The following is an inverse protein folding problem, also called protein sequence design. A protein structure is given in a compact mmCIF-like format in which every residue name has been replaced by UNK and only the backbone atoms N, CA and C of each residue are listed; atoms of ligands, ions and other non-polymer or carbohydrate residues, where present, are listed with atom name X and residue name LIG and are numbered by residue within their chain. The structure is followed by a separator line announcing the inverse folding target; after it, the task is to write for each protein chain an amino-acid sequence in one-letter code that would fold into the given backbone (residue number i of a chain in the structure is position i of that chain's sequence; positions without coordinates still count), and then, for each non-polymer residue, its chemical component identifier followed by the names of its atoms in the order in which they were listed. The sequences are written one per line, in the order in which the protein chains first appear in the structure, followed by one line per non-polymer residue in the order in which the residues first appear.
data_IF_641669570767
#
_entry.id   IF_641669570767
#
_cell.length_a   1.000
_cell.length_b   1.000
_cell.length_c   1.000
_cell.angle_alpha   90.00
_cell.angle_beta   90.00
_cell.angle_gamma   90.00
#
_symmetry.space_group_name_H-M   'P 1'
#
loop_
_entity.id
_entity.type
_entity.pdbx_description
1 polymer ?
#
# COMPACT_ATOMS: atom_id res chain seq x y z
N UNK A 1 19.22 100.11 34.41
CA UNK A 1 18.84 100.19 33.00
C UNK A 1 18.80 99.46 31.95
N UNK A 2 18.34 98.72 31.32
CA UNK A 2 18.25 97.93 29.98
C UNK A 2 19.49 97.09 29.50
N UNK A 3 19.90 95.74 29.66
CA UNK A 3 19.09 95.11 28.42
C UNK A 3 19.55 95.03 26.82
N UNK A 4 19.58 93.58 26.85
CA UNK A 4 19.50 92.68 25.03
C UNK A 4 21.07 93.41 24.56
N UNK A 5 21.33 91.77 23.76
CA UNK A 5 20.62 90.66 23.29
C UNK A 5 21.86 89.96 22.24
N UNK A 6 22.05 88.93 21.91
CA UNK A 6 21.58 87.76 21.18
C UNK A 6 22.78 88.05 19.89
N UNK A 7 23.94 87.23 19.30
CA UNK A 7 24.13 86.03 19.26
C UNK A 7 23.97 85.22 17.66
N UNK A 8 24.53 84.25 18.10
CA UNK A 8 24.67 83.34 16.80
C UNK A 8 25.05 83.68 15.44
N UNK A 9 26.05 82.79 14.13
CA UNK A 9 26.24 81.69 14.61
C UNK A 9 27.09 81.22 12.86
N UNK A 10 27.97 80.41 13.34
CA UNK A 10 28.65 79.82 12.14
C UNK A 10 27.70 78.67 11.27
N UNK A 11 28.04 79.06 9.61
CA UNK A 11 28.44 77.65 9.49
C UNK A 11 28.80 77.27 7.87
N UNK A 12 30.02 77.02 7.33
CA UNK A 12 30.21 76.24 6.30
C UNK A 12 29.41 76.23 4.91
N UNK A 13 30.00 76.21 3.85
CA UNK A 13 30.27 75.84 2.50
C UNK A 13 31.31 76.11 1.85
N UNK A 14 32.17 75.26 1.15
CA UNK A 14 32.38 74.33 0.18
C UNK A 14 33.10 73.50 -0.41
N UNK A 15 32.81 72.46 -0.44
CA UNK A 15 33.90 71.35 -1.83
C UNK A 15 34.59 71.63 -2.07
N UNK A 16 36.13 70.74 -2.08
CA UNK A 16 36.40 69.95 -2.65
C UNK A 16 37.97 68.99 -2.86
N UNK A 17 37.59 67.60 -3.02
CA UNK A 17 38.28 66.52 -3.98
C UNK A 17 39.58 66.22 -3.09
N UNK A 18 39.79 64.86 -2.19
CA UNK A 18 40.95 64.21 -2.01
C UNK A 18 40.53 62.97 -2.34
N UNK A 19 41.99 62.44 -2.92
CA UNK A 19 42.42 61.03 -2.98
C UNK A 19 41.65 59.96 -2.87
N UNK A 20 41.78 58.79 -3.74
CA UNK A 20 41.15 57.45 -3.90
C UNK A 20 42.58 56.65 -2.78
N UNK A 21 42.10 56.33 -1.85
CA UNK A 21 42.91 54.89 -1.82
C UNK A 21 41.79 53.60 -1.56
N UNK A 22 42.37 52.42 -2.27
CA UNK A 22 41.53 51.49 -2.46
C UNK A 22 41.89 50.85 -1.03
N UNK A 23 40.45 49.94 0.10
CA UNK A 23 40.68 49.19 0.83
C UNK A 23 39.40 48.13 0.59
N UNK A 24 40.30 46.84 0.90
CA UNK A 24 40.02 45.65 1.66
C UNK A 24 38.56 45.40 1.58
N UNK A 25 37.50 44.80 1.50
CA UNK A 25 36.24 44.44 2.25
C UNK A 25 36.29 43.33 3.53
N UNK A 26 36.18 44.10 4.82
CA UNK A 26 36.41 42.85 5.73
C UNK A 26 35.59 41.90 5.54
N UNK A 27 35.98 40.81 5.81
CA UNK A 27 35.28 39.53 6.02
C UNK A 27 34.42 39.84 7.48
N UNK A 28 33.59 39.56 6.98
CA UNK A 28 32.52 38.86 8.31
C UNK A 28 32.87 37.95 8.77
N UNK A 29 31.92 37.49 10.49
CA UNK A 29 32.38 36.28 11.10
C UNK A 29 31.85 34.84 10.39
N UNK A 30 32.35 34.11 10.55
CA UNK A 30 31.75 32.65 9.96
C UNK A 30 30.14 32.51 10.63
N UNK A 31 29.67 32.15 9.56
CA UNK A 31 28.32 32.14 9.96
C UNK A 31 27.99 30.47 11.32
N UNK A 32 27.51 30.48 11.84
CA UNK A 32 26.95 29.31 12.28
C UNK A 32 26.96 28.32 11.51
N UNK A 33 27.36 27.16 11.60
CA UNK A 33 27.04 26.09 10.83
C UNK A 33 25.56 26.12 10.67
N UNK A 34 25.00 25.74 9.13
CA UNK A 34 23.05 25.44 9.14
C UNK A 34 22.72 24.50 9.84
N UNK A 35 21.96 24.97 10.93
CA UNK A 35 21.45 24.02 11.36
C UNK A 35 20.92 22.92 10.79
N UNK A 36 21.00 21.75 11.28
CA UNK A 36 20.58 20.65 10.06
C UNK A 36 19.03 20.74 9.82
N UNK A 37 18.54 20.80 8.91
CA UNK A 37 17.39 20.93 8.44
C UNK A 37 17.22 19.55 8.53
N UNK A 38 16.33 19.17 9.41
CA UNK A 38 16.00 17.35 9.21
C UNK A 38 15.19 17.93 8.35
N UNK A 39 15.73 17.45 7.02
CA UNK A 39 14.71 16.97 5.51
C UNK A 39 14.02 16.13 5.83
N UNK A 40 12.04 16.54 6.16
CA UNK A 40 11.38 15.68 6.34
C UNK A 40 11.07 14.57 5.57
N UNK A 41 11.91 13.17 5.88
CA UNK A 41 11.69 12.10 5.15
C UNK A 41 10.35 11.82 4.89
N UNK A 42 10.17 11.09 3.42
CA UNK A 42 8.88 10.87 3.05
C UNK A 42 8.78 8.99 3.80
N UNK A 43 7.64 8.44 3.96
CA UNK A 43 7.61 7.26 4.32
C UNK A 43 6.25 6.99 3.87
N UNK A 44 6.31 5.44 3.64
CA UNK A 44 5.07 4.69 3.40
C UNK A 44 4.41 3.74 4.67
N UNK A 45 3.22 3.39 4.17
CA UNK A 45 2.34 2.15 5.08
C UNK A 45 1.58 1.39 4.11
N UNK A 46 1.67 0.23 4.23
CA UNK A 46 1.31 -0.54 3.30
C UNK A 46 0.03 -1.49 4.83
N UNK A 47 -1.16 -2.03 3.66
CA UNK A 47 -2.69 -2.40 4.50
C UNK A 47 -3.48 -3.47 3.84
N UNK A 48 -3.90 -4.29 4.49
CA UNK A 48 -4.75 -4.92 3.74
C UNK A 48 -6.30 -4.47 4.43
N UNK A 49 -7.08 -4.07 2.84
CA UNK A 49 -8.67 -3.94 3.14
C UNK A 49 -9.12 -5.45 2.31
N UNK A 50 -10.70 -5.49 2.72
CA UNK A 50 -10.90 -6.64 1.83
C UNK A 50 -12.10 -6.01 0.78
N UNK A 51 -12.20 -6.29 -0.35
CA UNK A 51 -12.78 -6.33 -1.37
C UNK A 51 -13.91 -4.90 -1.47
N UNK A 52 -14.75 -5.28 -0.12
CA UNK A 52 -15.56 -4.20 -0.06
C UNK A 52 -15.31 -2.86 0.75
N UNK A 53 -14.62 -2.96 1.40
CA UNK A 53 -14.08 -2.04 2.23
C UNK A 53 -13.01 -1.44 0.78
N UNK A 54 -12.23 -1.57 0.30
CA UNK A 54 -11.54 -1.13 -0.54
C UNK A 54 -12.30 -0.25 -1.99
N UNK A 55 -13.53 -1.16 -2.52
CA UNK A 55 -14.25 -0.16 -3.21
C UNK A 55 -14.67 0.70 -2.44
N UNK A 56 -15.27 0.34 -1.19
CA UNK A 56 -15.67 2.03 -0.39
C UNK A 56 -14.59 2.98 -0.37
N UNK A 57 -13.26 2.77 -0.23
CA UNK A 57 -12.01 4.00 0.06
C UNK A 57 -12.21 4.22 -1.37
N UNK A 58 -12.52 3.74 -2.47
CA UNK A 58 -12.43 4.38 -3.65
C UNK A 58 -13.01 5.20 -3.94
N UNK A 59 -14.82 4.75 -3.66
CA UNK A 59 -16.14 5.27 -3.70
C UNK A 59 -16.31 5.84 -5.27
N UNK A 60 -17.35 5.72 -5.34
CA UNK A 60 -18.35 6.45 -7.09
C UNK A 60 -17.32 7.22 -7.77
N UNK A 61 -16.87 6.28 -8.56
CA UNK A 61 -15.41 7.50 -9.98
C UNK A 61 -14.16 7.38 -9.05
N UNK A 62 -14.37 6.79 -8.05
CA UNK A 62 -13.08 7.75 -7.37
C UNK A 62 -12.97 8.66 -6.22
N UNK A 63 -14.15 9.19 -6.42
CA UNK A 63 -14.60 10.42 -5.40
C UNK A 63 -13.59 10.31 -3.96
N UNK A 64 -13.95 9.46 -3.35
CA UNK A 64 -13.60 8.70 -1.81
C UNK A 64 -12.12 9.36 -1.70
N UNK A 65 -11.47 8.81 -2.66
CA UNK A 65 -9.73 8.42 -2.13
C UNK A 65 -9.21 9.61 -2.97
N UNK A 66 -10.14 10.76 -4.01
CA UNK A 66 -9.97 12.02 -4.39
C UNK A 66 -9.86 12.86 -2.95
N UNK A 67 -11.11 12.73 -2.84
CA UNK A 67 -11.32 13.52 -1.31
C UNK A 67 -10.29 13.09 0.31
N UNK A 68 -9.95 12.17 -0.07
CA UNK A 68 -8.75 11.55 1.43
C UNK A 68 -7.11 12.06 0.84
N UNK A 69 -6.88 12.08 -0.23
CA UNK A 69 -5.65 12.33 -0.99
C UNK A 69 -5.37 13.75 -0.93
N UNK A 70 -6.86 14.76 -1.14
CA UNK A 70 -6.41 15.88 -1.01
C UNK A 70 -6.46 16.86 0.58
N UNK A 71 -7.29 15.98 1.42
CA UNK A 71 -7.31 16.46 3.13
C UNK A 71 -6.22 15.71 4.22
N UNK A 72 -5.46 15.03 3.00
CA UNK A 72 -4.43 14.41 3.95
C UNK A 72 -2.82 15.12 3.31
N UNK A 73 -2.87 15.15 2.17
CA UNK A 73 -2.02 15.63 1.44
C UNK A 73 -0.79 13.92 1.04
N UNK A 74 -1.30 12.96 1.43
CA UNK A 74 -0.99 11.92 1.28
C UNK A 74 -1.05 10.79 -0.09
N UNK A 75 -0.70 10.40 -0.57
CA UNK A 75 -0.70 9.75 -1.94
C UNK A 75 -1.71 8.09 -1.40
N UNK A 76 -2.27 8.05 -1.80
CA UNK A 76 -2.84 6.58 -1.89
C UNK A 76 -2.90 5.78 -3.07
N UNK A 77 -2.79 4.97 -2.62
CA UNK A 77 -2.97 3.53 -4.15
C UNK A 77 -3.53 2.41 -3.55
N UNK A 78 -4.18 1.84 -4.80
CA UNK A 78 -4.76 0.48 -4.40
C UNK A 78 -4.32 -0.65 -5.32
N UNK A 79 -3.92 -1.47 -4.71
CA UNK A 79 -3.89 -2.58 -6.02
C UNK A 79 -4.84 -2.81 -7.03
N UNK A 80 -4.69 -3.38 -7.96
CA UNK A 80 -5.91 -3.65 -8.50
C UNK A 80 -6.78 -4.92 -8.39
N UNK A 81 -8.23 -4.70 -8.65
CA UNK A 81 -9.30 -5.91 -8.83
C UNK A 81 -8.63 -7.05 -9.16
N UNK A 82 -8.99 -7.83 -7.85
CA UNK A 82 -8.24 -9.23 -7.79
C UNK A 82 -6.53 -9.61 -8.09
N UNK A 83 -6.13 -8.55 -7.39
CA UNK A 83 -4.98 -8.33 -7.41
C UNK A 83 -4.53 -8.31 -5.49
N UNK A 84 -4.71 -9.55 -4.91
CA UNK A 84 -4.97 -9.57 -3.34
C UNK A 84 -3.38 -9.84 -2.77
N UNK A 85 -3.30 -9.67 -1.38
CA UNK A 85 -2.43 -10.17 -0.94
C UNK A 85 -1.94 -11.34 -0.99
N UNK A 86 -1.01 -12.12 -0.75
CA UNK A 86 -1.13 -13.43 -0.96
C UNK A 86 -1.92 -14.90 0.45
N UNK A 87 -2.18 -15.68 -0.08
CA UNK A 87 -2.97 -16.36 1.01
C UNK A 87 -4.26 -15.63 1.55
N UNK A 88 -5.32 -14.42 1.08
CA UNK A 88 -5.98 -13.73 1.57
C UNK A 88 -6.88 -13.57 -0.03
N UNK A 89 -8.22 -12.82 0.39
CA UNK A 89 -8.71 -11.95 -0.09
C UNK A 89 -8.84 -10.26 -0.17
N UNK A 90 -7.87 -10.36 0.60
CA UNK A 90 -7.61 -8.73 0.87
C UNK A 90 -6.82 -8.08 -0.15
N UNK A 91 -6.81 -7.21 -0.36
CA UNK A 91 -6.55 -5.68 -1.89
C UNK A 91 -5.39 -5.41 -0.86
N UNK A 92 -4.16 -5.04 -1.20
CA UNK A 92 -2.91 -4.12 -0.58
C UNK A 92 -3.52 -2.39 -1.42
N UNK A 93 -3.42 -1.82 -0.27
CA UNK A 93 -3.63 -0.43 0.10
C UNK A 93 -2.25 0.09 0.45
N UNK A 94 -1.74 1.42 -0.35
CA UNK A 94 -0.15 1.67 0.13
C UNK A 94 -0.46 3.28 0.33
N UNK A 95 -0.01 4.02 1.51
CA UNK A 95 -0.33 5.49 1.72
C UNK A 95 1.22 5.85 1.57
N UNK A 96 1.09 7.14 1.04
CA UNK A 96 3.19 7.60 1.02
C UNK A 96 2.61 8.86 1.36
N UNK A 97 4.02 9.33 2.11
CA UNK A 97 3.89 10.75 2.19
C UNK A 97 4.78 11.51 3.46
N UNK A 98 4.65 12.66 3.89
CA UNK A 98 5.39 13.31 4.95
C UNK A 98 4.20 12.06 6.32
N UNK A 99 4.72 11.89 7.50
CA UNK A 99 4.19 11.05 8.49
C UNK A 99 3.08 11.51 8.79
N UNK A 100 3.03 12.95 8.88
CA UNK A 100 1.77 13.58 9.50
C UNK A 100 0.91 13.08 8.31
N UNK A 101 0.66 13.85 7.30
CA UNK A 101 -0.11 13.65 5.69
C UNK A 101 -0.33 12.24 6.21
N UNK A 102 1.03 11.04 6.34
CA UNK A 102 0.29 9.69 6.32
C UNK A 102 -0.99 9.13 7.47
N UNK A 103 -0.72 9.58 8.57
CA UNK A 103 -1.00 8.90 9.70
C UNK A 103 -2.45 9.64 9.14
N UNK A 104 -2.75 11.35 9.04
CA UNK A 104 -4.06 11.87 8.80
C UNK A 104 -4.34 10.69 7.76
N UNK A 105 -4.38 10.44 6.41
CA UNK A 105 -4.84 9.92 5.52
C UNK A 105 -5.32 8.39 6.16
N UNK A 106 -4.25 7.34 7.09
CA UNK A 106 -4.84 6.23 7.78
C UNK A 106 -6.12 6.52 8.55
N UNK A 107 -6.11 7.30 9.19
CA UNK A 107 -7.37 7.91 10.36
C UNK A 107 -8.53 8.49 9.23
N UNK A 108 -8.26 9.02 8.03
CA UNK A 108 -9.65 8.85 7.25
C UNK A 108 -10.04 7.62 6.56
N UNK A 109 -9.36 6.39 6.30
CA UNK A 109 -9.83 5.44 6.11
C UNK A 109 -10.35 4.81 7.07
N UNK A 110 -9.36 4.82 8.45
CA UNK A 110 -9.97 3.69 9.17
C UNK A 110 -11.56 4.36 9.96
N UNK A 111 -11.40 5.53 10.21
CA UNK A 111 -13.03 6.31 10.25
C UNK A 111 -13.98 5.65 9.45
N UNK A 112 -13.72 6.00 8.41
CA UNK A 112 -15.08 5.92 6.92
C UNK A 112 -14.86 4.27 7.24
N UNK A 113 -13.91 2.73 7.44
CA UNK A 113 -14.50 1.92 7.45
C UNK A 113 -15.34 1.72 8.92
N UNK A 114 -15.02 1.95 10.04
CA UNK A 114 -15.53 2.63 11.34
C UNK A 114 -16.86 2.71 10.90
N UNK A 115 -17.45 3.55 10.57
CA UNK A 115 -18.80 4.09 10.41
C UNK A 115 -19.62 3.14 9.19
N UNK A 116 -19.00 2.60 8.14
CA UNK A 116 -19.81 2.00 7.33
C UNK A 116 -19.82 0.42 7.52
N UNK A 117 -18.68 -0.44 7.86
CA UNK A 117 -18.64 -1.79 8.53
C UNK A 117 -18.99 -2.13 9.70
N UNK A 118 -18.54 -1.48 10.69
CA UNK A 118 -18.18 -2.10 12.46
C UNK A 118 -19.63 -1.15 13.00
N UNK A 119 -20.72 -0.59 12.78
CA UNK A 119 -21.81 0.14 13.30
C UNK A 119 -22.39 -0.84 13.25
N UNK A 120 -22.81 -1.63 13.61
CA UNK A 120 -24.20 -2.86 13.51
C UNK A 120 -24.22 -3.05 15.65
N UNK A 121 -25.47 -2.48 16.08
CA UNK A 121 -25.92 -3.19 17.23
C UNK A 121 -25.86 -1.60 18.29
N UNK A 122 -26.62 -0.99 18.70
CA UNK A 122 -26.77 -0.15 19.74
C UNK A 122 -26.70 -0.49 21.02
N UNK A 123 -25.12 -1.00 21.41
CA UNK A 123 -24.96 -1.02 22.44
C UNK A 123 -23.62 0.23 22.77
N UNK A 124 -23.65 0.81 24.15
CA UNK A 124 -22.66 1.88 24.28
C UNK A 124 -21.16 1.44 24.14
N UNK A 125 -21.30 0.01 23.55
CA UNK A 125 -19.53 0.02 23.80
C UNK A 125 -18.82 1.05 22.23
N UNK A 126 -17.64 1.64 22.35
CA UNK A 126 -16.74 1.88 21.39
C UNK A 126 -16.77 1.18 20.60
N UNK A 127 -16.79 1.24 19.34
CA UNK A 127 -16.35 0.02 18.10
C UNK A 127 -14.82 -0.45 18.15
N UNK A 128 -14.88 -1.70 18.12
CA UNK A 128 -13.37 -2.26 17.41
C UNK A 128 -13.42 -2.54 16.56
N UNK A 129 -12.49 -2.18 15.72
CA UNK A 129 -12.09 -3.29 14.39
C UNK A 129 -11.04 -3.67 14.61
N UNK A 130 -9.99 -4.13 13.25
CA UNK A 130 -9.05 -4.67 13.05
C UNK A 130 -8.15 -4.17 11.82
N UNK A 131 -6.95 -3.36 12.05
CA UNK A 131 -6.34 -3.09 10.90
C UNK A 131 -4.84 -4.16 10.76
N UNK A 132 -4.57 -4.14 9.41
CA UNK A 132 -3.74 -5.42 9.08
C UNK A 132 -2.42 -4.93 8.31
N UNK A 133 -1.53 -4.18 8.70
CA UNK A 133 -0.16 -3.41 8.13
C UNK A 133 0.58 -5.08 8.22
N UNK A 134 1.17 -4.46 6.72
CA UNK A 134 2.11 -5.75 5.43
C UNK A 134 3.21 -4.92 5.38
N UNK A 135 4.18 -5.97 6.32
CA UNK A 135 5.74 -5.14 6.36
C UNK A 135 6.75 -6.33 5.96
N UNK A 136 7.75 -5.57 5.92
CA UNK A 136 9.18 -6.90 5.31
C UNK A 136 9.03 -7.53 6.35
N UNK A 137 9.80 -8.88 6.25
CA UNK A 137 10.50 -9.51 7.42
C UNK A 137 11.57 -9.17 7.70
N UNK A 138 12.32 -8.36 6.79
CA UNK A 138 13.48 -7.66 7.60
C UNK A 138 13.22 -6.92 8.45
N UNK A 139 12.04 -5.64 8.41
CA UNK A 139 11.98 -5.07 9.08
C UNK A 139 10.87 -5.39 10.11
N UNK A 140 10.53 -6.36 10.49
CA UNK A 140 9.93 -7.01 11.89
C UNK A 140 10.79 -7.45 12.94
N UNK A 141 12.12 -6.98 13.03
CA UNK A 141 12.82 -7.69 14.10
C UNK A 141 12.61 -6.19 14.67
N UNK A 142 13.13 -5.09 14.27
CA UNK A 142 13.08 -3.66 14.99
C UNK A 142 11.24 -3.47 15.34
N UNK A 143 10.33 -3.97 14.96
CA UNK A 143 9.05 -3.82 15.68
C UNK A 143 9.36 -4.50 16.86
N UNK A 144 9.62 -6.20 16.87
CA UNK A 144 9.65 -6.73 18.16
C UNK A 144 10.63 -6.30 19.08
N UNK A 145 11.68 -5.82 18.96
CA UNK A 145 12.88 -5.71 19.78
C UNK A 145 13.26 -6.96 20.08
N UNK A 146 14.51 -6.55 21.30
CA UNK A 146 15.24 -7.76 21.93
C UNK A 146 14.06 -8.25 22.57
N UNK A 147 13.80 -9.65 23.10
CA UNK A 147 13.15 -10.33 23.61
C UNK A 147 11.47 -9.93 23.48
N UNK A 148 11.27 -9.05 22.42
CA UNK A 148 10.05 -8.67 22.41
C UNK A 148 9.59 -7.33 23.47
N UNK A 149 10.72 -6.60 23.36
CA UNK A 149 10.07 -5.21 24.36
C UNK A 149 9.77 -3.80 23.42
N UNK A 150 10.15 -4.30 22.58
CA UNK A 150 9.24 -2.73 21.60
C UNK A 150 8.15 -2.73 21.96
N UNK A 151 7.77 -4.26 21.12
CA UNK A 151 6.20 -4.62 21.05
C UNK A 151 5.67 -4.45 22.05
N UNK A 152 5.78 -5.08 23.16
CA UNK A 152 5.31 -4.79 24.17
C UNK A 152 4.86 -3.54 25.02
N UNK A 153 5.99 -2.83 24.90
CA UNK A 153 6.18 -1.27 25.00
C UNK A 153 4.79 -0.67 23.97
N UNK A 154 4.74 -1.15 22.97
CA UNK A 154 3.90 -0.07 22.21
C UNK A 154 2.44 -0.88 22.23
N UNK A 155 2.40 -2.18 22.63
CA UNK A 155 1.07 -2.79 23.28
C UNK A 155 0.65 -2.03 24.65
N UNK A 156 1.18 -1.42 25.53
CA UNK A 156 1.42 -0.52 26.94
C UNK A 156 1.18 0.55 26.51
N UNK A 157 1.59 1.05 25.73
CA UNK A 157 1.51 2.87 25.50
C UNK A 157 0.15 3.04 24.45
N UNK A 158 -0.07 1.90 23.52
CA UNK A 158 -1.47 2.29 23.09
C UNK A 158 -2.82 1.51 23.48
N UNK A 159 -2.56 0.65 24.44
CA UNK A 159 -3.50 -0.44 24.51
C UNK A 159 -4.09 -0.96 23.54
N UNK A 160 -3.95 -1.39 22.30
CA UNK A 160 -3.98 -1.88 21.45
C UNK A 160 -3.73 -3.35 21.32
N UNK A 161 -4.16 -4.45 20.85
CA UNK A 161 -3.85 -5.80 20.69
C UNK A 161 -2.84 -5.66 19.23
N UNK A 162 -1.27 -6.30 19.44
CA UNK A 162 -0.56 -6.12 18.60
C UNK A 162 0.08 -7.76 18.20
N UNK A 163 0.10 -8.18 17.55
CA UNK A 163 0.19 -9.38 16.74
C UNK A 163 1.29 -9.18 15.30
N UNK A 164 2.07 -10.37 15.75
CA UNK A 164 3.04 -10.63 13.99
C UNK A 164 2.68 -12.02 13.54
N UNK A 165 2.54 -12.01 12.41
CA UNK A 165 1.96 -13.19 11.52
C UNK A 165 3.26 -13.88 12.13
N UNK A 166 3.67 -15.20 11.74
CA UNK A 166 4.45 -16.32 12.40
C UNK A 166 5.41 -15.88 11.03
N UNK A 167 6.54 -16.76 11.11
CA UNK A 167 7.77 -16.23 9.87
C UNK A 167 7.69 -17.42 8.89
N UNK A 168 6.79 -18.68 8.95
CA UNK A 168 6.63 -19.83 8.68
C UNK A 168 5.64 -19.46 7.49
N UNK A 169 4.76 -18.20 7.26
CA UNK A 169 3.79 -18.15 6.44
C UNK A 169 4.14 -17.42 5.21
N UNK A 170 5.35 -17.98 4.79
CA UNK A 170 6.26 -17.33 3.73
C UNK A 170 5.46 -17.65 2.38
N UNK A 171 5.10 -16.72 1.44
CA UNK A 171 5.06 -16.78 0.12
C UNK A 171 6.16 -17.20 -0.65
N UNK A 172 6.57 -17.85 -1.88
CA UNK A 172 7.80 -18.01 -2.97
C UNK A 172 7.79 -16.67 -3.00
N UNK A 173 9.13 -16.04 -3.24
CA UNK A 173 9.18 -14.75 -3.64
C UNK A 173 8.50 -13.44 -2.60
N UNK A 174 8.63 -13.89 -1.98
CA UNK A 174 7.51 -12.89 -1.20
C UNK A 174 7.95 -12.84 0.42
N UNK A 175 8.74 -11.97 0.95
CA UNK A 175 9.19 -12.07 2.72
C UNK A 175 8.73 -11.24 3.73
N UNK A 176 7.19 -10.37 2.90
CA UNK A 176 6.24 -9.92 3.89
C UNK A 176 5.28 -10.45 4.84
N UNK A 177 5.57 -10.09 5.94
CA UNK A 177 5.05 -10.10 7.31
C UNK A 177 3.61 -9.09 7.91
N UNK A 178 2.29 -9.68 8.16
CA UNK A 178 1.61 -9.00 8.45
C UNK A 178 1.40 -8.94 10.02
N UNK A 179 1.59 -7.47 10.19
CA UNK A 179 1.05 -6.84 11.94
C UNK A 179 -0.22 -6.11 12.20
N UNK A 180 -1.08 -7.24 12.78
CA UNK A 180 -1.98 -7.14 12.86
C UNK A 180 -2.53 -6.15 14.38
N UNK A 181 -2.98 -5.28 14.40
CA UNK A 181 -3.54 -4.24 15.28
C UNK A 181 -5.37 -4.36 15.12
N UNK A 182 -5.72 -4.23 16.44
CA UNK A 182 -6.79 -4.92 17.33
C UNK A 182 -7.17 -3.76 18.55
N UNK A 183 -8.30 -2.99 18.06
CA UNK A 183 -8.57 -2.04 19.22
C UNK A 183 -9.74 -0.86 18.90
N UNK A 184 -10.00 0.40 19.83
CA UNK A 184 -10.85 1.20 19.12
C UNK A 184 -10.25 2.13 17.97
N UNK A 185 -10.63 3.14 17.41
CA UNK A 185 -9.76 3.84 16.45
C UNK A 185 -8.82 4.69 17.29
N UNK A 186 -8.96 5.22 18.27
CA UNK A 186 -7.86 5.83 18.94
C UNK A 186 -6.16 5.28 19.31
N UNK A 187 -6.93 3.47 20.07
CA UNK A 187 -6.06 2.68 20.05
C UNK A 187 -5.30 2.35 18.66
N UNK A 188 -6.20 2.18 18.07
CA UNK A 188 -5.23 1.87 16.75
C UNK A 188 -4.27 2.51 16.17
N UNK A 189 -4.61 3.92 16.10
CA UNK A 189 -3.93 4.79 15.68
C UNK A 189 -2.91 5.42 16.64
N UNK A 190 -2.89 5.29 17.35
CA UNK A 190 -1.88 5.04 18.22
C UNK A 190 -0.30 4.23 18.14
N UNK A 191 -1.31 2.92 17.77
CA UNK A 191 -0.37 1.66 17.59
C UNK A 191 0.31 2.22 16.17
N UNK A 192 -0.62 2.92 15.00
CA UNK A 192 0.22 2.37 13.83
C UNK A 192 1.31 3.55 13.46
N UNK A 193 1.25 5.04 14.52
CA UNK A 193 2.22 5.54 15.00
C UNK A 193 3.23 5.38 15.23
N UNK A 194 3.47 4.52 16.51
CA UNK A 194 4.50 4.20 17.06
C UNK A 194 5.34 2.93 16.13
N UNK A 195 4.15 2.25 15.50
CA UNK A 195 5.35 1.25 14.29
C UNK A 195 5.59 1.98 13.02
N UNK A 196 5.11 3.08 12.87
CA UNK A 196 5.44 3.72 11.86
C UNK A 196 6.77 4.34 12.19
N UNK A 197 6.78 5.01 12.99
CA UNK A 197 8.29 5.86 13.70
C UNK A 197 9.22 5.00 13.91
N UNK A 198 8.73 3.65 14.50
CA UNK A 198 10.26 2.33 14.08
C UNK A 198 10.40 2.14 13.13
N UNK A 199 9.22 2.11 12.09
CA UNK A 199 9.73 1.98 10.83
C UNK A 199 10.67 3.10 9.27
N UNK A 200 10.51 4.02 10.24
CA UNK A 200 11.01 4.71 9.70
C UNK A 200 12.89 5.21 9.77
N UNK A 201 12.51 4.63 10.99
CA UNK A 201 14.05 4.16 11.42
C UNK A 201 14.76 3.30 10.54
N UNK A 202 13.96 2.68 10.16
CA UNK A 202 14.71 1.07 9.66
C UNK A 202 15.31 1.44 7.87
N UNK A 203 16.50 1.68 7.38
CA UNK A 203 17.07 2.04 6.27
C UNK A 203 16.36 0.71 5.21
N UNK A 204 16.08 -0.16 5.77
CA UNK A 204 15.52 -1.41 4.68
C UNK A 204 14.22 -0.92 4.65
N UNK A 205 13.44 -0.41 5.34
CA UNK A 205 12.40 -0.60 5.28
C UNK A 205 11.94 0.52 3.98
N UNK A 206 12.76 1.52 3.84
CA UNK A 206 12.46 2.81 2.87
C UNK A 206 13.10 2.41 1.51
N UNK A 207 13.87 1.33 1.37
CA UNK A 207 14.11 0.88 0.09
C UNK A 207 13.02 -0.14 -0.71
N UNK A 208 12.17 -0.78 0.07
CA UNK A 208 10.77 -1.53 -0.40
C UNK A 208 9.69 -0.47 -0.31
N UNK A 209 10.23 0.75 -0.43
CA UNK A 209 8.87 1.85 -0.46
C UNK A 209 8.85 1.90 -2.31
N UNK A 210 9.65 1.74 -3.16
CA UNK A 210 9.82 1.45 -5.30
C UNK A 210 8.77 0.58 -5.52
N UNK A 211 8.54 -0.54 -4.71
CA UNK A 211 7.65 -1.71 -5.17
C UNK A 211 6.11 -1.87 -4.56
N UNK A 212 4.95 -0.78 -4.71
CA UNK A 212 3.92 -0.64 -4.00
C UNK A 212 3.07 -2.05 -4.41
N UNK A 213 3.15 -2.61 -4.86
CA UNK A 213 2.39 -4.13 -5.15
C UNK A 213 3.25 -4.68 -5.98
N UNK A 214 4.00 -5.44 -5.53
CA UNK A 214 4.78 -6.77 -5.94
C UNK A 214 4.02 -8.18 -5.90
N UNK A 215 2.81 -7.96 -5.49
CA UNK A 215 1.94 -9.24 -5.31
C UNK A 215 1.41 -9.96 -6.30
N UNK A 216 0.53 -9.03 -7.44
CA UNK A 216 0.98 -9.57 -8.64
C UNK A 216 1.77 -10.14 -9.25
N UNK A 217 2.71 -10.11 -9.45
CA UNK A 217 4.45 -11.08 -9.76
C UNK A 217 4.33 -12.30 -9.22
N UNK A 218 3.69 -12.43 -7.87
CA UNK A 218 3.82 -14.05 -7.31
C UNK A 218 1.95 -14.95 -8.12
N UNK A 219 1.01 -14.12 -8.81
CA UNK A 219 0.28 -14.58 -9.40
C UNK A 219 0.81 -14.72 -11.09
N UNK A 220 1.51 -14.18 -11.46
CA UNK A 220 1.79 -14.07 -12.98
C UNK A 220 3.04 -14.93 -12.69
N UNK A 221 4.40 -15.08 -12.05
CA UNK A 221 5.98 -15.07 -11.94
C UNK A 221 6.21 -16.84 -12.06
N UNK A 222 5.44 -17.50 -13.11
CA UNK A 222 6.28 -17.81 -13.38
C UNK A 222 6.91 -17.67 -14.89
N UNK A 223 6.86 -16.29 -15.08
CA UNK A 223 7.69 -16.16 -16.66
C UNK A 223 7.24 -14.35 -16.51
N UNK A 224 8.32 -13.96 -16.42
CA UNK A 224 7.93 -12.44 -17.21
C UNK A 224 9.66 -11.82 -16.03
N UNK A 225 10.77 -11.61 -17.06
CA UNK A 225 12.11 -11.04 -16.62
C UNK A 225 11.37 -9.60 -16.30
N UNK A 226 12.53 -8.74 -15.37
CA UNK A 226 12.47 -7.63 -14.75
C UNK A 226 11.69 -6.13 -16.11
N UNK A 227 11.02 -5.59 -14.99
CA UNK A 227 10.95 -4.21 -16.00
C UNK A 227 12.09 -3.03 -15.67
N UNK A 228 12.93 -2.53 -16.71
CA UNK A 228 13.37 -1.41 -17.23
C UNK A 228 14.80 -1.41 -17.71
N UNK A 229 14.32 -0.36 -18.91
CA UNK A 229 15.82 0.17 -19.10
C UNK A 229 16.73 -0.11 -20.63
N UNK A 230 15.96 1.29 -21.23
CA UNK A 230 17.25 1.54 -22.36
C UNK A 230 17.88 0.63 -23.56
N UNK A 231 17.46 1.27 -24.81
CA UNK A 231 17.85 0.29 -25.99
C UNK A 231 19.07 0.17 -26.06
N UNK A 232 19.24 -1.47 -26.51
CA UNK A 232 20.50 -1.91 -27.22
C UNK A 232 20.32 -3.02 -28.45
N UNK A 233 20.86 -2.32 -29.59
CA UNK A 233 20.35 -3.30 -30.52
C UNK A 233 21.89 -4.40 -30.79
N UNK A 234 21.84 -5.72 -30.69
CA UNK A 234 22.23 -6.58 -30.81
C UNK A 234 21.27 -8.09 -31.64
N UNK A 235 21.83 -8.82 -32.32
CA UNK A 235 20.98 -9.67 -33.49
C UNK A 235 20.17 -10.58 -33.45
N UNK A 236 19.64 -11.15 -33.59
CA UNK A 236 18.86 -12.52 -34.29
C UNK A 236 19.24 -13.53 -33.64
N UNK A 237 18.67 -14.40 -33.17
CA UNK A 237 18.75 -16.01 -32.87
C UNK A 237 17.13 -16.48 -32.63
N UNK A 238 16.31 -16.35 -33.80
CA UNK A 238 15.30 -16.75 -34.28
C UNK A 238 15.33 -18.31 -34.45
N UNK A 239 15.07 -19.43 -33.01
CA UNK A 239 14.41 -20.47 -33.09
C UNK A 239 13.65 -20.95 -31.74
N UNK A 240 12.46 -21.18 -31.81
CA UNK A 240 11.85 -22.24 -30.90
C UNK A 240 11.68 -21.50 -29.26
N UNK A 241 10.40 -20.69 -29.74
CA UNK A 241 9.43 -21.08 -28.60
C UNK A 241 8.05 -19.92 -28.61
N UNK A 242 6.93 -20.55 -29.70
CA UNK A 242 6.38 -19.86 -30.16
C UNK A 242 4.29 -20.48 -29.32
N UNK A 243 4.61 -21.30 -28.43
CA UNK A 243 3.78 -21.91 -27.63
C UNK A 243 3.29 -21.36 -26.39
N UNK A 244 4.11 -19.62 -25.89
CA UNK A 244 3.44 -18.93 -24.96
C UNK A 244 2.53 -17.66 -25.16
N UNK A 245 1.10 -18.27 -26.06
CA UNK A 245 0.51 -17.49 -26.49
C UNK A 245 -0.53 -17.45 -25.21
N UNK A 246 -0.53 -16.28 -24.75
CA UNK A 246 -1.56 -16.53 -23.49
C UNK A 246 -3.37 -16.91 -24.07
N UNK A 247 -3.73 -17.58 -24.16
CA UNK A 247 -5.13 -17.92 -24.63
C UNK A 247 -5.81 -18.18 -23.55
N UNK A 248 -7.22 -18.43 -24.21
CA UNK A 248 -8.38 -18.40 -23.01
C UNK A 248 -9.49 -19.19 -23.63
N UNK A 249 -10.14 -20.02 -22.75
CA UNK A 249 -10.88 -20.96 -22.83
C UNK A 249 -12.24 -20.56 -21.80
N UNK A 250 -12.63 -20.45 -22.64
CA UNK A 250 -14.73 -20.72 -21.57
C UNK A 250 -15.52 -21.93 -22.13
N UNK A 251 -15.42 -22.95 -20.59
CA UNK A 251 -16.11 -23.83 -20.18
C UNK A 251 -17.74 -23.45 -19.81
N UNK A 252 -18.82 -24.58 -20.02
CA UNK A 252 -19.90 -24.30 -18.86
C UNK A 252 -19.46 -25.18 -18.01
N UNK A 253 -20.72 -24.77 -16.93
CA UNK A 253 -20.58 -25.22 -15.89
C UNK A 253 -22.06 -25.26 -15.20
N UNK A 254 -22.98 -26.80 -15.17
CA UNK A 254 -23.99 -26.13 -14.50
C UNK A 254 -24.11 -24.90 -13.49
N UNK A 255 -25.52 -24.55 -13.50
CA UNK A 255 -25.76 -23.42 -12.34
C UNK A 255 -25.83 -23.87 -10.90
N UNK A 256 -25.80 -24.94 -11.13
CA UNK A 256 -26.00 -25.40 -9.53
C UNK A 256 -24.53 -26.11 -9.01
N UNK A 257 -23.61 -26.34 -10.29
CA UNK A 257 -22.53 -26.74 -9.37
C UNK A 257 -21.17 -25.68 -9.50
N UNK A 258 -21.68 -24.71 -9.91
CA UNK A 258 -21.23 -22.97 -9.45
C UNK A 258 -20.62 -22.78 -8.48
N UNK A 259 -21.61 -23.05 -7.30
CA UNK A 259 -21.41 -23.18 -6.21
C UNK A 259 -20.32 -23.57 -5.76
N UNK A 260 -19.85 -25.13 -5.86
CA UNK A 260 -18.43 -26.04 -5.45
C UNK A 260 -17.41 -25.06 -6.40
N UNK A 261 -17.43 -24.59 -7.72
CA UNK A 261 -16.69 -24.06 -7.74
C UNK A 261 -15.95 -22.76 -7.41
N UNK A 262 -16.58 -22.39 -7.07
CA UNK A 262 -16.71 -20.65 -6.08
C UNK A 262 -16.13 -21.01 -4.76
N UNK A 263 -16.98 -22.16 -4.18
CA UNK A 263 -16.56 -22.02 -2.64
C UNK A 263 -16.87 -21.23 -1.98
N UNK A 264 -17.18 -21.48 -0.33
CA UNK A 264 -17.42 -20.50 0.51
C UNK A 264 -16.78 -19.21 0.83
N UNK A 265 -17.41 -18.18 0.37
CA UNK A 265 -16.75 -16.73 0.29
C UNK A 265 -15.50 -16.91 -1.19
N UNK A 266 -15.87 -17.70 -2.02
CA UNK A 266 -14.95 -18.04 -2.97
C UNK A 266 -13.43 -18.29 -3.12
N UNK A 267 -13.48 -19.17 -1.74
CA UNK A 267 -12.22 -19.59 -1.73
C UNK A 267 -11.64 -21.29 -2.52
N UNK A 268 -12.58 -21.87 -2.73
CA UNK A 268 -12.31 -22.55 -4.19
C UNK A 268 -12.11 -22.06 -5.35
N UNK A 269 -12.36 -21.22 -5.46
CA UNK A 269 -12.24 -20.89 -6.96
C UNK A 269 -10.66 -19.91 -7.14
N UNK A 270 -10.40 -19.44 -5.63
CA UNK A 270 -9.37 -18.94 -5.61
C UNK A 270 -8.20 -19.98 -5.63
N UNK A 271 -8.32 -21.01 -4.51
CA UNK A 271 -7.52 -21.85 -4.79
C UNK A 271 -6.97 -22.47 -6.20
N UNK A 272 -8.42 -22.79 -6.89
CA UNK A 272 -7.82 -23.60 -8.20
C UNK A 272 -7.25 -22.37 -9.33
N UNK A 273 -7.82 -21.14 -8.93
CA UNK A 273 -6.91 -19.40 -9.60
C UNK A 273 -5.50 -20.16 -9.12
N UNK A 274 -4.67 -19.97 -7.95
CA UNK A 274 -3.62 -19.71 -7.42
C UNK A 274 -2.78 -21.51 -7.54
N UNK A 275 -3.52 -22.43 -7.27
CA UNK A 275 -3.00 -23.69 -7.95
C UNK A 275 -2.38 -23.63 -9.56
N UNK A 276 -3.59 -23.33 -10.18
CA UNK A 276 -3.79 -23.45 -11.93
C UNK A 276 -2.62 -22.04 -12.25
N UNK A 277 -2.27 -21.38 -12.07
CA UNK A 277 -1.56 -20.11 -12.59
C UNK A 277 -2.35 -19.47 -13.43
N UNK A 278 -3.77 -19.78 -13.20
CA UNK A 278 -5.09 -19.05 -14.63
C UNK A 278 -5.52 -18.26 -13.63
N UNK A 279 -5.97 -17.04 -14.69
CA UNK A 279 -7.31 -16.11 -14.41
C UNK A 279 -8.26 -16.44 -14.89
N UNK A 280 -9.22 -17.09 -13.79
CA UNK A 280 -10.34 -17.70 -14.12
C UNK A 280 -11.38 -16.37 -13.16
N UNK A 281 -12.65 -16.19 -14.66
CA UNK A 281 -13.94 -15.76 -14.26
C UNK A 281 -15.15 -16.38 -14.46
N UNK A 282 -15.96 -16.24 -13.81
CA UNK A 282 -17.16 -16.60 -13.55
C UNK A 282 -18.45 -15.47 -14.23
N UNK A 283 -19.08 -15.94 -14.85
CA UNK A 283 -20.43 -15.45 -15.41
C UNK A 283 -21.64 -14.89 -14.25
N UNK A 284 -21.92 -13.88 -14.00
CA UNK A 284 -22.81 -13.34 -12.85
C UNK A 284 -24.34 -14.49 -12.98
N UNK A 285 -24.88 -14.43 -12.19
CA UNK A 285 -26.16 -15.45 -12.14
C UNK A 285 -27.12 -15.08 -12.88
N UNK A 286 -27.45 -16.30 -14.02
CA UNK A 286 -28.31 -15.86 -15.22
C UNK A 286 -27.51 -15.55 -16.15
N UNK A 287 -26.35 -15.10 -16.59
CA UNK A 287 -25.57 -14.88 -17.73
C UNK A 287 -25.13 -16.21 -18.36
N UNK A 288 -25.22 -16.93 -18.78
CA UNK A 288 -25.59 -18.48 -19.64
C UNK A 288 -24.77 -18.55 -20.75
N UNK A 289 -24.03 -19.77 -20.65
CA UNK A 289 -23.78 -20.22 -22.48
C UNK A 289 -24.91 -19.98 -23.40
N UNK A 290 -24.60 -19.36 -24.76
CA UNK A 290 -25.68 -19.59 -25.59
C UNK A 290 -26.10 -21.25 -25.93
N UNK A 291 -27.43 -21.34 -25.84
CA UNK A 291 -28.67 -22.25 -25.90
C UNK A 291 -28.16 -23.24 -24.52
N UNK A 292 -27.55 -22.89 -23.68
CA UNK A 292 -27.69 -24.15 -22.23
C UNK A 292 -27.79 -23.10 -21.29
N UNK A 293 -28.30 -23.76 -20.24
CA UNK A 293 -28.46 -23.45 -18.37
C UNK A 293 -26.70 -23.51 -17.85
N UNK A 294 -25.80 -23.45 -18.66
CA UNK A 294 -24.47 -23.51 -18.01
C UNK A 294 -23.76 -22.05 -18.18
N UNK A 295 -23.38 -21.62 -16.54
CA UNK A 295 -22.78 -20.64 -16.51
C UNK A 295 -21.31 -20.36 -17.02
N UNK A 296 -20.89 -19.41 -17.34
CA UNK A 296 -19.78 -19.40 -18.30
C UNK A 296 -18.41 -18.58 -17.01
N UNK A 297 -17.33 -19.80 -17.41
CA UNK A 297 -16.28 -20.14 -16.56
C UNK A 297 -15.10 -19.57 -17.76
N UNK A 298 -14.85 -18.67 -17.48
CA UNK A 298 -13.58 -18.25 -18.50
C UNK A 298 -12.12 -18.56 -17.95
N UNK A 299 -11.24 -19.10 -18.19
CA UNK A 299 -10.27 -19.32 -17.90
C UNK A 299 -8.98 -18.97 -18.95
N UNK A 300 -7.87 -17.72 -18.73
CA UNK A 300 -7.04 -17.13 -19.15
C UNK A 300 -5.78 -17.48 -18.60
N UNK A 301 -4.71 -18.07 -19.39
CA UNK A 301 -3.39 -18.08 -19.53
C UNK A 301 -2.88 -19.31 -20.19
N UNK A 302 -1.40 -19.56 -19.37
CA UNK A 302 -0.58 -20.86 -20.56
C UNK A 302 -1.51 -22.03 -20.77
N UNK A 303 -0.98 -22.51 -21.70
CA UNK A 303 -1.74 -24.16 -22.42
C UNK A 303 -1.69 -24.92 -20.84
N UNK A 304 -0.89 -24.70 -20.03
CA UNK A 304 -0.26 -25.67 -19.06
C UNK A 304 -1.43 -24.76 -17.60
N UNK A 305 -1.74 -23.61 -17.72
CA UNK A 305 -2.55 -23.15 -16.34
C UNK A 305 -3.88 -23.40 -17.12
N UNK A 306 -4.51 -23.45 -18.11
CA UNK A 306 -5.64 -23.91 -18.60
C UNK A 306 -5.99 -24.79 -17.83
N UNK A 307 -5.49 -25.98 -18.05
CA UNK A 307 -5.31 -27.24 -18.36
C UNK A 307 -5.06 -27.91 -17.05
N UNK A 308 -4.30 -27.30 -16.30
CA UNK A 308 -4.44 -27.31 -14.39
C UNK A 308 -5.81 -27.11 -14.11
N UNK A 309 -6.05 -26.00 -14.29
CA UNK A 309 -7.95 -25.28 -13.91
C UNK A 309 -8.88 -25.68 -14.47
N UNK A 310 -8.92 -25.85 -15.16
CA UNK A 310 -10.07 -27.12 -16.35
C UNK A 310 -10.35 -28.56 -15.23
N UNK A 311 -8.86 -29.42 -15.25
CA UNK A 311 -8.99 -30.60 -14.24
C UNK A 311 -9.51 -30.52 -12.86
N UNK A 312 -8.90 -29.43 -12.30
CA UNK A 312 -9.16 -28.58 -10.73
C UNK A 312 -11.10 -28.73 -10.74
N UNK A 313 -11.28 -27.72 -11.96
CA UNK A 313 -12.80 -27.61 -12.13
C UNK A 313 -13.73 -28.83 -12.28
N UNK A 314 -13.40 -29.56 -13.10
CA UNK A 314 -14.20 -31.09 -13.29
C UNK A 314 -13.90 -31.55 -11.98
N UNK A 315 -12.77 -31.95 -11.44
CA UNK A 315 -12.64 -32.52 -10.03
C UNK A 315 -13.91 -32.20 -9.13
N UNK A 316 -14.01 -30.67 -8.59
CA UNK A 316 -14.56 -29.91 -7.94
C UNK A 316 -16.16 -30.27 -8.03
N UNK A 317 -16.51 -30.30 -9.38
CA UNK A 317 -17.78 -31.00 -9.73
C UNK A 317 -17.77 -32.29 -9.90
N UNK A 318 -17.03 -33.49 -10.17
CA UNK A 318 -17.28 -34.84 -10.00
C UNK A 318 -17.19 -35.32 -8.56
N UNK A 319 -16.33 -34.78 -7.60
CA UNK A 319 -16.66 -35.29 -6.33
C UNK A 319 -18.08 -34.98 -5.31
N UNK A 320 -19.27 -34.48 -5.85
CA UNK A 320 -20.58 -34.22 -5.89
C UNK A 320 -21.29 -34.93 -6.07
N UNK A 321 -21.02 -35.97 -7.44
CA UNK A 321 -21.84 -36.35 -8.42
C UNK A 321 -22.08 -37.86 -7.50
N UNK A 322 -20.97 -38.27 -6.47
CA UNK A 322 -20.75 -39.64 -6.20
C UNK A 322 -21.12 -39.90 -4.41
N UNK A 323 -21.68 -38.36 -4.03
CA UNK A 323 -22.47 -38.10 -3.04
C UNK A 323 -24.10 -38.02 -2.49
#
# INVERSE_FOLDING_TARGET
MAMEGAGAESNYNSSAESQLEQSSPRKSPPSSPPSQDHEEKTTYVKFLLSNAEAGSIIGKGGSTITEFQSRSGARIQLSRNFEFFPGTSDRVVMVSGLLDDLLKAVDLILGKLLDEFYVEDGGDAEPRSRFRLVVPNSSCGGIIGKGGATIKSFIEDSRAGIKISPQDNNFPGLHDRVVTVTGTLDEQMRAIELILYKLAEDPHYMQSMNAPFQYAAVYVGMNYGPPNGVGGRYPNNRHQNKEDRNNTVTIGVADEHVGLVLGRNGRSIMEISQLSGARIKISDRGDFLSGTSDRKVTITGSQRAIRTAESMISRKIANVSER
#
